data_IF_046252880670
#
_entry.id   IF_046252880670
#
_cell.length_a   1.000
_cell.length_b   1.000
_cell.length_c   1.000
_cell.angle_alpha   90.00
_cell.angle_beta   90.00
_cell.angle_gamma   90.00
#
_symmetry.space_group_name_H-M   'P 1'
#
loop_
_entity.id
_entity.type
_entity.pdbx_description
1 polymer ?
#
# COMPACT_ATOMS: atom_id res chain seq x y z
N UNK A 1 -6.49 15.79 4.82
CA UNK A 1 -6.52 15.06 5.79
C UNK A 1 -7.74 15.05 6.68
N UNK A 2 -8.31 16.08 6.84
CA UNK A 2 -9.38 16.42 7.74
C UNK A 2 -10.58 15.85 7.84
N UNK A 3 -11.20 15.39 6.24
CA UNK A 3 -11.97 14.07 6.06
C UNK A 3 -12.06 12.71 6.52
N UNK A 4 -10.48 12.32 7.01
CA UNK A 4 -10.20 10.78 7.30
C UNK A 4 -10.22 10.27 8.28
N UNK A 5 -10.93 11.59 9.40
CA UNK A 5 -10.55 11.22 10.71
C UNK A 5 -11.90 12.30 11.70
N UNK A 6 -13.01 11.73 12.53
CA UNK A 6 -13.37 12.13 13.10
C UNK A 6 -13.39 12.54 14.66
N UNK A 7 -13.64 13.52 15.77
CA UNK A 7 -14.16 13.16 17.01
C UNK A 7 -15.39 12.03 17.08
N UNK A 8 -15.55 11.40 17.91
CA UNK A 8 -16.46 10.93 18.10
C UNK A 8 -16.81 11.03 20.16
N UNK A 9 -17.36 11.48 21.07
CA UNK A 9 -17.49 11.12 22.45
C UNK A 9 -17.87 9.57 22.54
N UNK A 10 -17.07 9.02 22.96
CA UNK A 10 -17.01 7.84 23.51
C UNK A 10 -17.04 7.46 24.91
N UNK A 11 -16.83 6.17 25.38
CA UNK A 11 -16.71 6.00 27.30
C UNK A 11 -15.79 5.27 27.25
N UNK A 12 -14.42 5.15 28.05
CA UNK A 12 -13.20 4.63 28.35
C UNK A 12 -13.24 3.95 29.87
N UNK A 13 -13.35 3.03 30.54
CA UNK A 13 -12.83 2.33 30.92
C UNK A 13 -11.67 2.42 31.51
N UNK A 14 -11.02 2.84 32.68
CA UNK A 14 -9.25 2.33 33.23
C UNK A 14 -9.71 1.58 34.42
N UNK A 15 -8.54 1.15 35.56
CA UNK A 15 -8.65 0.55 36.09
C UNK A 15 -8.59 1.52 37.21
N UNK A 16 -8.58 2.21 37.58
CA UNK A 16 -8.34 3.93 38.28
C UNK A 16 -9.50 4.91 38.58
N UNK A 17 -9.95 5.09 37.21
CA UNK A 17 -11.04 5.48 36.86
C UNK A 17 -12.44 5.34 36.90
N UNK A 18 -12.69 4.15 36.56
CA UNK A 18 -14.18 3.02 35.86
C UNK A 18 -14.18 3.87 34.71
N UNK A 19 -15.56 3.79 34.51
CA UNK A 19 -16.02 4.74 33.18
C UNK A 19 -16.38 6.20 33.25
N UNK A 20 -15.77 6.32 32.14
CA UNK A 20 -15.59 7.92 32.26
C UNK A 20 -16.04 8.43 30.34
N UNK A 21 -16.69 9.53 30.41
CA UNK A 21 -16.43 10.27 28.78
C UNK A 21 -15.31 10.83 28.03
N UNK A 22 -14.96 11.01 27.31
CA UNK A 22 -14.02 11.81 26.78
C UNK A 22 -14.51 11.21 25.29
N UNK A 23 -13.63 12.81 24.47
CA UNK A 23 -13.57 12.79 22.61
C UNK A 23 -12.31 12.00 22.58
N UNK A 24 -12.41 11.37 21.46
CA UNK A 24 -11.36 10.25 20.79
C UNK A 24 -11.36 10.33 19.13
N UNK A 25 -10.34 10.18 18.56
CA UNK A 25 -10.55 10.87 17.29
C UNK A 25 -10.49 9.44 16.62
N UNK A 26 -11.50 9.07 15.76
CA UNK A 26 -11.72 7.64 15.02
C UNK A 26 -11.39 8.25 13.23
N UNK A 27 -11.00 6.95 12.45
CA UNK A 27 -11.08 7.02 11.38
C UNK A 27 -11.85 6.90 10.82
N UNK A 28 -12.61 7.74 9.49
CA UNK A 28 -13.69 7.65 8.84
C UNK A 28 -13.35 6.74 7.52
N UNK A 29 -14.60 5.98 7.97
CA UNK A 29 -14.39 4.25 6.71
C UNK A 29 -15.80 4.81 6.30
N UNK A 30 -15.83 4.50 4.61
CA UNK A 30 -16.92 4.67 3.79
C UNK A 30 -17.23 4.39 2.39
N UNK A 31 -18.00 3.51 2.16
CA UNK A 31 -18.68 2.84 1.02
C UNK A 31 -18.26 3.90 -0.05
N UNK A 32 -17.72 3.32 -1.07
CA UNK A 32 -17.53 3.89 -2.57
C UNK A 32 -18.10 2.53 -3.31
N UNK A 33 -19.12 3.42 -4.31
CA UNK A 33 -19.70 2.33 -5.80
C UNK A 33 -18.90 2.60 -6.90
N UNK A 34 -17.87 1.86 -7.41
CA UNK A 34 -17.35 1.50 -8.68
C UNK A 34 -18.66 1.34 -9.99
N UNK A 35 -18.53 2.27 -10.82
CA UNK A 35 -19.64 1.92 -11.99
C UNK A 35 -18.39 2.18 -13.29
N UNK A 36 -18.49 0.93 -13.74
CA UNK A 36 -17.67 0.88 -15.25
C UNK A 36 -18.75 0.57 -16.31
N UNK A 37 -18.22 1.49 -17.37
CA UNK A 37 -19.05 1.88 -18.80
C UNK A 37 -21.03 1.66 -18.14
N UNK A 38 -20.96 2.02 -17.05
CA UNK A 38 -22.54 2.41 -16.85
C UNK A 38 -23.13 1.74 -16.06
N UNK A 39 -22.26 0.02 -15.98
CA UNK A 39 -23.14 -0.63 -14.99
C UNK A 39 -22.09 -1.01 -13.43
N UNK A 40 -22.70 -0.86 -12.54
CA UNK A 40 -22.34 -1.29 -10.66
C UNK A 40 -21.30 -2.64 -10.93
N UNK A 41 -19.82 -1.99 -11.10
CA UNK A 41 -18.94 -3.08 -11.09
C UNK A 41 -18.71 -3.52 -9.56
N UNK A 42 -18.42 -2.62 -8.59
CA UNK A 42 -18.12 -3.17 -6.80
C UNK A 42 -18.33 -2.25 -5.62
N UNK A 43 -18.85 -2.15 -5.09
CA UNK A 43 -18.65 -1.41 -3.53
C UNK A 43 -17.20 -1.74 -2.76
N UNK A 44 -16.55 -0.85 -2.64
CA UNK A 44 -15.54 -1.02 -1.59
C UNK A 44 -15.44 0.13 -0.05
N UNK A 45 -15.25 -0.18 0.81
CA UNK A 45 -15.35 0.63 1.78
C UNK A 45 -13.53 0.87 2.35
N UNK A 46 -13.50 2.11 2.47
CA UNK A 46 -12.15 2.66 2.56
C UNK A 46 -12.25 4.11 3.11
N UNK A 47 -11.16 4.34 3.34
CA UNK A 47 -10.71 6.28 4.19
C UNK A 47 -11.29 7.04 3.04
N UNK A 48 -11.67 8.03 3.17
CA UNK A 48 -12.25 9.28 1.98
C UNK A 48 -11.11 10.04 1.44
N UNK A 49 -10.03 9.58 1.46
CA UNK A 49 -8.79 10.52 1.06
C UNK A 49 -8.51 9.36 -0.52
N UNK A 50 -7.72 10.18 -1.37
CA UNK A 50 -7.13 9.40 -2.66
C UNK A 50 -7.87 8.50 -3.13
N UNK A 51 -9.48 8.49 -3.31
CA UNK A 51 -10.61 7.66 -3.81
C UNK A 51 -10.40 7.27 -5.20
N UNK A 52 -9.57 8.31 -5.79
CA UNK A 52 -9.54 8.50 -7.28
C UNK A 52 -8.07 7.34 -7.52
N UNK A 53 -7.16 7.08 -6.83
CA UNK A 53 -5.95 6.69 -6.67
C UNK A 53 -6.52 4.77 -6.70
N UNK A 54 -7.16 5.27 -5.59
CA UNK A 54 -7.79 3.45 -5.23
C UNK A 54 -8.22 2.86 -6.36
N UNK A 55 -9.32 3.71 -7.00
CA UNK A 55 -9.97 3.10 -7.87
C UNK A 55 -9.10 2.70 -8.94
N UNK A 56 -8.19 3.87 -9.57
CA UNK A 56 -7.12 3.18 -10.88
C UNK A 56 -5.85 1.90 -10.40
N UNK A 57 -5.44 2.03 -9.31
CA UNK A 57 -4.75 1.21 -8.70
C UNK A 57 -5.51 -0.45 -8.90
N UNK A 58 -7.20 -0.29 -8.19
CA UNK A 58 -7.93 -1.08 -8.04
C UNK A 58 -8.13 -1.78 -9.32
N UNK A 59 -8.49 -1.31 -10.08
CA UNK A 59 -8.79 -1.61 -11.45
C UNK A 59 -7.48 -2.08 -12.16
N UNK A 60 -6.50 -1.93 -12.10
CA UNK A 60 -5.20 -2.26 -12.64
C UNK A 60 -5.15 -3.76 -12.48
N UNK A 61 -5.05 -3.79 -10.54
CA UNK A 61 -4.77 -5.39 -10.02
C UNK A 61 -5.47 -6.37 -10.31
N UNK A 62 -6.93 -5.44 -10.65
CA UNK A 62 -7.74 -6.72 -11.52
C UNK A 62 -7.68 -7.08 -13.12
N UNK A 63 -6.84 -6.67 -13.64
CA UNK A 63 -6.69 -6.31 -14.95
C UNK A 63 -7.37 -6.09 -15.69
N UNK A 64 -8.32 -4.58 -15.36
CA UNK A 64 -9.60 -3.94 -15.82
C UNK A 64 -8.53 -2.89 -17.05
N UNK A 65 -7.69 -2.30 -16.60
CA UNK A 65 -6.51 -1.34 -16.94
C UNK A 65 -5.17 -1.97 -16.75
N UNK A 66 -4.56 -1.68 -17.78
CA UNK A 66 -2.97 -2.17 -18.05
C UNK A 66 -2.32 -0.36 -17.68
N UNK A 67 -2.88 0.71 -18.21
CA UNK A 67 -2.49 2.04 -18.12
C UNK A 67 -3.81 3.11 -17.91
N UNK A 68 -3.12 4.38 -17.48
CA UNK A 68 -3.74 5.53 -16.79
C UNK A 68 -4.45 5.80 -18.65
N UNK A 69 -4.38 5.79 -19.50
CA UNK A 69 -5.15 5.94 -21.06
C UNK A 69 -5.36 4.70 -21.39
N UNK A 70 -6.36 3.66 -20.60
CA UNK A 70 -6.97 2.73 -20.32
C UNK A 70 -8.53 3.38 -20.34
N UNK A 71 -8.52 4.58 -19.43
CA UNK A 71 -9.21 5.36 -18.85
C UNK A 71 -10.09 6.63 -19.64
N UNK A 72 -11.71 6.43 -20.40
CA UNK A 72 -11.96 7.87 -21.33
C UNK A 72 -12.32 8.14 -20.66
N UNK A 73 -12.90 8.52 -19.20
CA UNK A 73 -13.54 9.33 -18.30
C UNK A 73 -13.32 9.11 -17.11
N UNK A 74 -13.58 9.85 -15.95
CA UNK A 74 -13.36 9.40 -14.85
C UNK A 74 -13.83 10.62 -13.81
N UNK A 75 -15.18 10.03 -13.64
CA UNK A 75 -16.15 11.04 -12.70
C UNK A 75 -16.20 10.89 -11.28
N UNK A 76 -16.57 11.36 -10.29
CA UNK A 76 -16.52 11.28 -9.10
C UNK A 76 -17.64 12.45 -8.45
N UNK A 77 -18.82 11.46 -7.99
CA UNK A 77 -20.11 12.18 -7.24
C UNK A 77 -20.46 11.38 -6.02
N UNK A 78 -20.01 12.52 -4.91
CA UNK A 78 -20.33 11.89 -3.81
C UNK A 78 -19.72 10.10 -3.00
N UNK A 79 -20.22 9.09 -3.04
CA UNK A 79 -20.11 8.21 -2.99
C UNK A 79 -19.92 7.25 -4.06
N UNK A 80 -19.99 7.57 -5.37
CA UNK A 80 -20.23 6.74 -6.82
C UNK A 80 -18.57 7.44 -7.74
N UNK A 81 -18.40 6.57 -8.40
CA UNK A 81 -17.02 6.67 -9.38
C UNK A 81 -18.06 6.11 -10.50
N UNK A 82 -17.70 6.80 -11.40
CA UNK A 82 -18.09 6.67 -12.75
C UNK A 82 -16.82 6.89 -13.44
N UNK A 83 -16.63 5.25 -14.45
CA UNK A 83 -14.93 5.23 -15.04
C UNK A 83 -15.78 4.48 -16.31
N UNK A 84 -15.47 5.39 -17.39
CA UNK A 84 -15.49 5.07 -19.02
C UNK A 84 -14.38 4.45 -19.52
N UNK A 85 -14.15 3.07 -20.08
CA UNK A 85 -12.72 2.41 -20.57
C UNK A 85 -12.91 2.75 -21.98
N UNK A 86 -11.80 3.02 -22.78
CA UNK A 86 -11.44 3.16 -24.36
C UNK A 86 -12.20 2.05 -25.19
N UNK A 87 -12.02 0.89 -24.32
CA UNK A 87 -12.59 -0.63 -24.75
C UNK A 87 -12.52 -1.52 -24.01
N UNK A 88 -13.81 -2.44 -24.24
CA UNK A 88 -13.80 -3.66 -23.45
C UNK A 88 -12.92 -4.32 -23.93
N UNK A 89 -11.71 -4.59 -23.45
CA UNK A 89 -10.50 -5.84 -23.23
C UNK A 89 -10.59 -6.67 -22.41
N UNK A 90 -10.74 -7.88 -22.86
CA UNK A 90 -10.12 -9.09 -22.00
C UNK A 90 -8.63 -8.54 -22.59
N UNK A 91 -7.71 -8.71 -21.78
CA UNK A 91 -6.26 -8.88 -21.72
C UNK A 91 -5.75 -10.06 -21.03
N UNK A 92 -5.44 -11.27 -21.94
CA UNK A 92 -4.36 -11.92 -21.46
C UNK A 92 -3.06 -11.27 -21.05
N UNK A 93 -2.80 -11.21 -19.59
CA UNK A 93 -1.72 -11.05 -18.71
C UNK A 93 -0.21 -11.58 -18.97
N UNK A 94 1.00 -10.91 -19.43
CA UNK A 94 1.94 -10.92 -18.67
C UNK A 94 3.06 -10.10 -19.23
N UNK A 95 3.00 -9.03 -18.59
CA UNK A 95 3.72 -8.24 -18.79
C UNK A 95 5.39 -9.35 -17.99
N UNK A 96 6.48 -9.31 -19.11
CA UNK A 96 7.48 -9.71 -18.99
C UNK A 96 8.45 -8.40 -18.01
N UNK A 97 8.83 -9.05 -16.42
CA UNK A 97 9.73 -8.11 -15.65
C UNK A 97 10.99 -8.14 -16.20
N UNK A 98 10.47 -6.38 -17.16
CA UNK A 98 12.36 -6.23 -17.35
C UNK A 98 13.38 -6.61 -16.29
N UNK A 99 14.62 -7.08 -16.89
CA UNK A 99 15.93 -7.16 -15.50
C UNK A 99 16.15 -5.74 -14.86
N UNK A 100 15.73 -5.51 -14.12
CA UNK A 100 16.21 -4.41 -13.29
C UNK A 100 17.51 -4.47 -12.88
N UNK A 101 18.20 -3.45 -12.93
CA UNK A 101 19.37 -3.57 -12.10
C UNK A 101 19.45 -3.61 -10.96
N UNK A 102 20.00 -4.78 -10.21
CA UNK A 102 19.75 -5.07 -8.51
C UNK A 102 19.74 -3.89 -7.69
N UNK A 103 18.57 -3.71 -6.85
CA UNK A 103 18.72 -2.70 -5.90
C UNK A 103 19.76 -3.47 -4.90
N UNK A 104 20.27 -2.28 -4.38
CA UNK A 104 21.03 -2.85 -2.52
C UNK A 104 20.81 -1.59 -1.89
N UNK A 105 20.49 -1.75 -1.00
CA UNK A 105 20.50 -1.10 0.32
C UNK A 105 21.23 -1.21 1.63
N UNK A 106 21.41 -0.77 2.49
CA UNK A 106 22.55 -0.90 3.44
C UNK A 106 21.57 -1.43 4.78
N UNK A 107 21.88 -2.79 5.42
CA UNK A 107 20.80 -2.85 6.71
C UNK A 107 20.20 -1.48 7.49
N UNK A 108 21.01 -0.73 8.02
CA UNK A 108 20.50 0.30 8.62
C UNK A 108 19.62 1.73 8.01
N UNK A 109 19.67 1.43 6.41
CA UNK A 109 18.70 2.12 6.16
C UNK A 109 17.51 1.75 5.61
N UNK A 110 17.31 0.40 5.59
CA UNK A 110 16.55 -0.14 6.13
C UNK A 110 15.38 -0.03 6.99
N UNK A 111 16.64 0.04 8.40
CA UNK A 111 15.37 0.19 9.67
C UNK A 111 15.30 1.63 9.64
N UNK A 112 15.69 2.68 9.13
CA UNK A 112 15.64 4.14 9.27
C UNK A 112 14.45 4.27 8.29
N UNK A 113 14.34 4.00 6.87
CA UNK A 113 13.33 4.12 6.16
C UNK A 113 11.80 3.34 7.21
N UNK A 114 12.02 2.48 7.74
CA UNK A 114 11.12 1.76 8.12
C UNK A 114 10.32 2.95 9.29
N UNK A 115 11.16 3.54 10.13
CA UNK A 115 10.96 4.56 10.87
C UNK A 115 10.73 5.45 9.98
N UNK A 116 10.98 6.19 9.21
CA UNK A 116 10.26 7.32 8.21
C UNK A 116 8.50 7.11 7.24
N UNK A 117 8.73 5.61 7.02
CA UNK A 117 7.60 5.19 6.47
C UNK A 117 6.23 5.35 7.83
N UNK A 118 6.30 5.09 8.89
CA UNK A 118 5.16 4.86 10.32
C UNK A 118 5.29 6.68 10.51
N UNK A 119 7.13 7.09 10.39
CA UNK A 119 6.18 8.35 10.66
C UNK A 119 5.64 9.56 9.85
N UNK A 120 5.62 9.11 8.25
CA UNK A 120 4.52 9.67 7.33
C UNK A 120 2.97 9.81 7.58
N UNK A 121 2.76 8.67 8.57
CA UNK A 121 1.45 9.34 8.72
C UNK A 121 1.13 9.81 9.54
N UNK A 122 0.50 11.05 10.39
CA UNK A 122 -0.84 11.51 11.01
C UNK A 122 -2.10 10.47 11.64
N UNK A 123 -2.41 10.18 10.79
CA UNK A 123 -3.98 9.35 11.19
C UNK A 123 -3.26 7.52 11.52
N UNK A 124 -2.16 7.50 11.12
CA UNK A 124 -1.90 6.08 11.49
C UNK A 124 -1.15 6.03 13.47
N UNK A 125 -0.76 7.54 13.62
CA UNK A 125 -0.03 8.07 14.68
C UNK A 125 -0.66 8.08 15.59
N UNK A 126 -2.22 8.75 15.36
CA UNK A 126 -3.20 8.98 16.36
C UNK A 126 -4.08 8.36 16.91
N UNK A 127 -4.65 7.42 16.07
CA UNK A 127 -6.00 6.30 15.73
C UNK A 127 -5.29 4.73 15.97
N UNK A 128 -4.22 4.36 15.10
CA UNK A 128 -3.53 3.12 15.18
C UNK A 128 -4.80 2.66 13.70
N UNK A 129 -5.94 3.07 12.98
CA UNK A 129 -6.86 2.44 12.33
C UNK A 129 -6.66 2.34 11.30
N UNK A 130 -5.58 2.46 10.46
CA UNK A 130 -5.40 2.91 9.69
C UNK A 130 -3.90 1.73 8.45
N UNK A 131 -3.90 1.41 7.71
CA UNK A 131 -2.23 0.86 6.99
C UNK A 131 -1.46 1.60 6.23
N UNK A 132 -0.20 2.38 6.43
CA UNK A 132 0.46 2.73 5.62
C UNK A 132 1.53 1.93 4.52
N UNK A 133 1.25 2.04 2.91
CA UNK A 133 1.94 1.86 2.31
C UNK A 133 2.94 2.52 2.01
N UNK A 134 4.34 2.32 1.58
CA UNK A 134 5.36 3.23 0.84
C UNK A 134 6.35 2.74 -0.17
N UNK A 135 6.81 3.49 -0.90
CA UNK A 135 7.71 3.72 -1.65
C UNK A 135 8.97 4.45 -1.81
N UNK A 136 10.16 3.65 -1.53
CA UNK A 136 11.29 4.66 -1.20
C UNK A 136 12.02 3.87 -2.44
N UNK A 137 13.08 5.06 -2.76
CA UNK A 137 14.24 5.06 -4.10
C UNK A 137 15.46 5.44 -3.09
N UNK A 138 16.26 4.74 -2.97
CA UNK A 138 17.57 4.71 -2.28
C UNK A 138 17.13 4.61 -1.02
N UNK A 139 17.66 6.05 0.20
CA UNK A 139 17.82 6.43 1.26
C UNK A 139 16.26 7.23 1.43
N UNK A 140 15.39 7.70 0.56
CA UNK A 140 14.40 8.76 0.87
C UNK A 140 12.96 8.18 0.33
N UNK A 141 11.87 8.40 1.28
CA UNK A 141 10.85 8.06 1.20
C UNK A 141 10.27 8.69 0.24
N UNK A 142 9.60 8.39 -0.98
CA UNK A 142 9.28 8.96 -2.14
C UNK A 142 7.55 9.63 -2.18
N UNK A 143 6.77 8.37 -1.58
CA UNK A 143 5.24 8.15 -1.97
C UNK A 143 4.64 7.22 -0.24
N UNK A 144 4.00 7.89 0.39
CA UNK A 144 3.21 7.02 1.23
C UNK A 144 1.57 7.28 0.73
N UNK A 145 0.87 5.91 1.25
CA UNK A 145 -0.61 6.10 0.95
C UNK A 145 -1.48 5.49 2.35
N UNK A 146 -2.54 5.69 2.43
CA UNK A 146 -3.18 5.22 3.59
C UNK A 146 -4.73 4.84 3.61
N UNK A 147 -4.72 3.97 4.34
CA UNK A 147 -6.59 3.09 4.44
C UNK A 147 -6.65 2.70 5.29
N UNK A 148 -7.46 2.79 6.17
CA UNK A 148 -8.40 1.31 6.66
C UNK A 148 -7.86 -0.55 6.50
N UNK A 149 -8.34 -0.36 5.42
CA UNK A 149 -7.63 -1.81 4.91
C UNK A 149 -6.55 -1.72 4.57
N UNK A 150 -5.50 -2.70 4.62
CA UNK A 150 -4.29 -2.74 4.13
C UNK A 150 -4.09 -2.98 2.38
N UNK A 151 -4.92 -3.25 1.60
CA UNK A 151 -5.28 -3.96 0.37
C UNK A 151 -5.85 -2.63 -0.55
N UNK A 152 -6.45 -1.87 0.15
CA UNK A 152 -6.57 -0.35 -0.44
C UNK A 152 -5.68 0.70 -0.34
N UNK A 153 -4.73 0.37 0.57
CA UNK A 153 -4.04 1.35 0.82
C UNK A 153 -2.43 1.20 -0.25
N UNK A 154 -2.52 -0.43 -0.95
CA UNK A 154 -1.39 -0.35 -1.82
C UNK A 154 -2.16 -0.09 -3.14
N UNK A 155 -3.47 -0.31 -3.25
CA UNK A 155 -4.24 0.13 -4.22
C UNK A 155 -3.76 1.60 -4.55
N UNK A 156 -4.24 2.44 -3.38
CA UNK A 156 -4.05 3.94 -3.44
C UNK A 156 -2.80 3.96 -4.12
N UNK A 157 -2.06 3.67 -3.42
CA UNK A 157 -0.28 3.73 -3.96
C UNK A 157 0.23 3.23 -5.04
N UNK A 158 -0.76 2.39 -6.03
CA UNK A 158 -0.54 1.93 -6.94
C UNK A 158 -1.28 2.74 -8.16
N UNK A 159 -2.55 2.99 -7.92
CA UNK A 159 -3.06 4.17 -8.69
C UNK A 159 -2.34 5.37 -8.98
N UNK A 160 -1.69 5.65 -7.54
CA UNK A 160 -0.99 7.44 -7.87
C UNK A 160 0.22 7.06 -8.69
N UNK A 161 0.98 5.66 -8.80
CA UNK A 161 2.00 5.46 -9.21
C UNK A 161 1.93 5.37 -10.90
N UNK A 162 1.03 4.86 -11.82
CA UNK A 162 0.08 4.68 -12.68
C UNK A 162 -0.57 6.46 -13.34
N UNK A 163 -0.94 7.09 -11.96
CA UNK A 163 -0.99 8.35 -13.05
C UNK A 163 -0.27 9.35 -13.08
N UNK A 164 1.07 8.92 -12.23
CA UNK A 164 2.41 9.65 -12.47
C UNK A 164 3.57 9.24 -13.43
N UNK A 165 3.15 8.01 -14.20
CA UNK A 165 3.72 7.07 -15.07
C UNK A 165 4.76 7.43 -13.97
N UNK A 166 4.97 6.30 -12.82
CA UNK A 166 6.47 6.01 -12.18
C UNK A 166 6.32 4.21 -12.36
N UNK A 167 7.75 4.38 -12.71
CA UNK A 167 8.45 2.80 -12.54
C UNK A 167 8.77 2.51 -10.52
N UNK A 168 7.99 1.87 -10.53
CA UNK A 168 8.04 1.00 -9.22
C UNK A 168 9.47 -0.04 -9.52
N UNK A 169 9.43 -0.70 -10.67
CA UNK A 169 10.51 -2.02 -10.68
C UNK A 169 11.98 -1.46 -9.80
N UNK A 170 12.32 -0.25 -9.75
CA UNK A 170 13.60 0.06 -9.12
C UNK A 170 13.66 0.61 -7.66
N UNK A 171 11.95 0.66 -7.23
CA UNK A 171 11.64 1.29 -5.91
C UNK A 171 11.62 0.16 -4.48
N UNK A 172 11.82 0.49 -3.72
CA UNK A 172 11.88 -0.75 -2.16
C UNK A 172 10.26 -0.16 -1.54
N UNK A 173 9.61 -1.29 -1.28
CA UNK A 173 7.77 -1.23 -1.05
C UNK A 173 8.01 -1.61 0.45
N UNK A 174 7.55 -0.58 1.68
CA UNK A 174 7.44 -0.41 2.77
C UNK A 174 5.79 -0.44 3.13
N UNK A 175 6.00 -1.46 4.16
CA UNK A 175 4.50 -1.91 4.96
C UNK A 175 4.18 -1.87 6.20
N UNK A 176 3.63 -1.01 6.41
CA UNK A 176 3.13 -1.31 8.49
C UNK A 176 2.47 -2.73 8.36
N UNK A 177 1.88 -3.20 7.72
CA UNK A 177 0.98 -4.14 8.04
C UNK A 177 1.64 -6.08 7.63
N UNK A 178 0.53 -7.10 7.83
CA UNK A 178 1.33 -8.17 7.12
C UNK A 178 1.35 -7.87 5.77
N UNK A 179 2.70 -9.19 5.18
CA UNK A 179 2.17 -9.84 3.73
C UNK A 179 1.93 -10.67 3.84
N UNK A 180 0.65 -10.81 2.84
CA UNK A 180 -0.39 -11.66 2.98
C UNK A 180 0.06 -11.91 1.27
N UNK A 181 -0.87 -13.11 0.80
CA UNK A 181 -0.61 -13.73 -0.74
C UNK A 181 -1.21 -12.55 -1.87
N UNK A 182 -2.18 -12.08 -0.90
CA UNK A 182 -2.47 -11.25 -2.43
C UNK A 182 -1.94 -9.85 -2.00
N UNK A 183 -1.07 -9.43 -0.80
CA UNK A 183 -0.27 -8.12 -0.75
C UNK A 183 0.84 -8.40 -1.92
N UNK A 184 1.41 -9.69 -1.76
CA UNK A 184 2.58 -10.08 -2.81
C UNK A 184 2.72 -9.84 -4.12
N UNK A 185 1.68 -10.66 -4.09
CA UNK A 185 0.68 -10.37 -5.90
C UNK A 185 0.59 -9.22 -6.31
N UNK A 186 -0.11 -8.25 -5.66
CA UNK A 186 0.19 -6.64 -6.26
C UNK A 186 1.52 -6.64 -6.35
N UNK A 187 2.55 -6.89 -5.07
CA UNK A 187 3.82 -6.13 -5.35
C UNK A 187 4.63 -6.88 -6.85
N UNK A 188 4.31 -8.38 -6.61
CA UNK A 188 4.71 -8.58 -7.70
C UNK A 188 4.67 -8.03 -9.42
N UNK A 189 3.24 -7.79 -9.40
CA UNK A 189 2.43 -7.15 -10.53
C UNK A 189 2.89 -5.64 -10.56
N UNK A 190 3.71 -4.90 -9.65
CA UNK A 190 4.16 -3.87 -9.69
C UNK A 190 5.65 -3.55 -10.36
N UNK A 191 6.29 -5.25 -10.56
CA UNK A 191 7.61 -5.23 -11.09
C UNK A 191 8.53 -4.80 -9.51
N UNK A 192 8.52 -4.91 -8.52
CA UNK A 192 9.55 -4.49 -7.41
C UNK A 192 9.79 -5.34 -6.72
N UNK A 193 11.13 -5.91 -6.55
CA UNK A 193 11.92 -6.68 -6.24
C UNK A 193 12.73 -6.51 -4.48
N UNK A 194 12.11 -5.89 -3.64
CA UNK A 194 12.53 -5.13 -2.36
C UNK A 194 11.51 -5.06 -1.45
N UNK A 195 11.01 -5.96 -0.47
CA UNK A 195 10.21 -5.79 0.45
C UNK A 195 10.12 -5.55 1.76
N UNK A 196 9.72 -3.99 2.63
CA UNK A 196 10.08 -4.48 3.51
C UNK A 196 8.50 -4.17 4.57
N UNK A 197 8.36 -5.14 5.29
CA UNK A 197 7.59 -5.14 6.82
C UNK A 197 7.65 -4.36 8.09
N UNK A 198 6.73 -4.16 8.39
CA UNK A 198 6.69 -3.70 9.84
C UNK A 198 6.29 -5.43 10.75
N UNK A 199 5.46 -6.17 10.38
CA UNK A 199 4.61 -6.74 10.89
C UNK A 199 5.43 -8.62 10.24
N UNK A 200 4.29 -9.65 10.32
CA UNK A 200 5.14 -10.73 9.77
C UNK A 200 4.74 -11.08 8.26
N UNK A 201 5.19 -11.73 7.41
CA UNK A 201 5.01 -12.83 6.54
C UNK A 201 4.27 -13.56 6.36
N UNK A 202 3.49 -14.30 5.20
CA UNK A 202 2.76 -15.53 5.46
C UNK A 202 3.71 -16.58 4.83
N UNK A 203 3.36 -18.05 4.64
CA UNK A 203 4.40 -18.81 4.53
C UNK A 203 4.06 -18.98 3.13
N UNK A 204 2.57 -18.78 2.19
CA UNK A 204 2.41 -18.59 0.66
C UNK A 204 3.12 -17.41 0.23
N UNK A 205 3.21 -16.18 1.28
CA UNK A 205 3.82 -14.67 0.51
C UNK A 205 5.76 -14.96 0.61
N UNK A 206 5.92 -15.97 1.53
CA UNK A 206 7.39 -16.41 1.34
C UNK A 206 7.42 -17.28 0.16
N UNK A 207 7.10 -18.24 -0.51
CA UNK A 207 6.95 -19.03 -1.18
C UNK A 207 6.87 -18.09 -2.85
N UNK A 208 6.04 -17.21 -2.88
CA UNK A 208 5.80 -16.27 -4.07
C UNK A 208 7.19 -15.46 -4.07
N UNK A 209 7.43 -14.85 -2.68
CA UNK A 209 8.78 -13.91 -3.17
C UNK A 209 10.07 -14.78 -3.48
N UNK A 210 10.45 -15.64 -3.32
CA UNK A 210 11.34 -16.91 -3.62
C UNK A 210 10.97 -17.46 -5.21
N UNK A 211 9.77 -17.70 -5.65
CA UNK A 211 9.45 -17.57 -6.95
C UNK A 211 10.03 -16.51 -8.16
N UNK A 212 9.62 -15.33 -7.14
CA UNK A 212 9.98 -13.91 -8.45
C UNK A 212 10.99 -13.47 -7.76
N UNK A 213 11.90 -13.99 -7.04
CA UNK A 213 12.98 -13.11 -7.03
C UNK A 213 12.87 -11.65 -5.88
N UNK A 214 11.82 -12.04 -5.01
CA UNK A 214 11.76 -10.64 -4.65
C UNK A 214 12.67 -10.91 -2.71
N UNK A 215 13.40 -9.85 -2.80
CA UNK A 215 14.02 -9.54 -0.89
C UNK A 215 12.65 -9.36 -0.54
N UNK A 216 12.30 -10.20 0.91
CA UNK A 216 11.15 -10.07 1.18
C UNK A 216 11.58 -10.25 2.80
N UNK A 217 11.20 -8.68 3.62
CA UNK A 217 12.00 -8.93 5.27
C UNK A 217 10.37 -8.67 5.69
N UNK A 218 10.34 -8.98 6.99
CA UNK A 218 9.57 -8.98 7.82
C UNK A 218 10.29 -8.43 9.41
N UNK A 219 8.83 -8.22 10.00
CA UNK A 219 9.19 -7.68 11.31
C UNK A 219 10.49 -6.62 11.44
N UNK A 220 10.89 -5.89 10.57
CA UNK A 220 10.97 -4.76 10.97
C UNK A 220 10.94 -3.83 11.51
N UNK A 221 11.81 -3.77 12.96
CA UNK A 221 11.52 -3.43 14.02
C UNK A 221 12.66 -2.68 15.07
N UNK A 222 12.89 -1.11 15.32
CA UNK A 222 14.00 -0.97 15.83
C UNK A 222 15.47 -1.26 15.05
N UNK A 223 15.95 -2.04 15.28
CA UNK A 223 17.59 -1.83 15.13
C UNK A 223 17.61 -3.10 14.37
N UNK A 224 16.69 -4.24 13.89
CA UNK A 224 16.63 -5.51 13.34
C UNK A 224 15.19 -5.76 12.32
N UNK A 225 15.73 -6.82 11.69
CA UNK A 225 14.29 -7.34 11.03
C UNK A 225 14.63 -8.95 10.53
N UNK A 226 13.60 -9.71 9.92
CA UNK A 226 13.68 -11.03 9.55
C UNK A 226 13.73 -11.24 8.13
N UNK A 227 14.79 -11.54 7.11
CA UNK A 227 14.97 -12.24 5.91
C UNK A 227 14.52 -13.10 5.76
N UNK A 228 13.14 -13.83 5.07
CA UNK A 228 12.20 -14.73 4.47
C UNK A 228 12.78 -14.65 3.13
N UNK A 229 12.97 -14.36 1.86
CA UNK A 229 13.62 -14.44 1.12
C UNK A 229 14.99 -13.63 0.96
N UNK A 230 15.89 -13.92 -0.28
CA UNK A 230 16.64 -13.16 -1.38
C UNK A 230 17.31 -12.10 -0.19
N UNK A 231 18.74 -12.08 0.02
CA UNK A 231 19.55 -11.81 0.74
C UNK A 231 20.43 -10.55 -0.19
N UNK A 232 20.38 -10.93 -1.14
CA UNK A 232 21.52 -10.15 -2.23
C UNK A 232 21.08 -9.01 -1.98
N UNK A 233 19.71 -8.37 -1.96
CA UNK A 233 19.84 -6.80 -1.82
C UNK A 233 20.36 -6.50 -0.80
N UNK A 234 20.81 -7.11 0.50
CA UNK A 234 21.12 -6.16 1.39
C UNK A 234 22.75 -6.17 1.21
N UNK A 235 22.95 -4.78 2.20
CA UNK A 235 24.60 -4.59 2.48
C UNK A 235 24.74 -4.43 3.60
N UNK A 236 25.19 -5.24 4.08
CA UNK A 236 25.82 -5.66 5.66
C UNK A 236 27.29 -4.72 6.24
N UNK A 237 27.90 -4.43 4.96
CA UNK A 237 29.11 -3.78 5.28
C UNK A 237 29.17 -2.64 6.40
N UNK A 238 29.62 -2.18 7.21
CA UNK A 238 29.61 -1.07 8.37
C UNK A 238 30.06 0.42 7.46
N UNK A 239 29.13 0.85 7.55
CA UNK A 239 29.47 2.46 6.98
C UNK A 239 31.24 2.62 8.31
N UNK A 240 32.60 2.88 7.71
CA UNK A 240 33.19 3.55 8.34
C UNK A 240 33.36 4.95 8.24
#
# INVERSE_FOLDING_TARGET
>A
MDKAVKNALIKRYSSEGGIVELEDLMVVEQGIEIWLNGELYRKVYCSPIYVDELVIGSLAFDHIINSIEDIKSFNMEADRVYVSLIKEKQSDVHKACKPVAGIRVHAHDITRLMKLHLDSSYIHKQTGGVHIMSLSQGQNLLLSREDVGRHNAVDKLYGYCLKKKLDCSSMIFLSSGRISNEIIEKIIYMGIKLVVARATVTSLAQRKALQAGITLIGFARGERFNIYSHPEAIITGNCR
#
